data_IF_365104216433
#
_entry.id   IF_365104216433
#
_cell.length_a   1.000
_cell.length_b   1.000
_cell.length_c   1.000
_cell.angle_alpha   90.00
_cell.angle_beta   90.00
_cell.angle_gamma   90.00
#
_symmetry.space_group_name_H-M   'P 1'
#
loop_
_entity.id
_entity.type
_entity.pdbx_description
1 polymer ?
#
# COMPACT_ATOMS: atom_id res chain seq x y z
N UNK A 1 9.45 -15.57 17.82
CA UNK A 1 8.91 -17.11 17.75
C UNK A 1 8.20 -16.60 16.12
N UNK A 2 8.23 -17.74 14.96
CA UNK A 2 7.11 -17.74 14.20
C UNK A 2 5.85 -17.70 14.89
N UNK A 3 4.59 -17.08 14.95
CA UNK A 3 3.47 -17.69 15.80
C UNK A 3 2.61 -17.87 14.35
N UNK A 4 2.73 -19.36 14.69
CA UNK A 4 2.35 -20.71 13.79
C UNK A 4 0.52 -19.90 13.43
N UNK A 5 0.46 -19.20 12.20
CA UNK A 5 -0.58 -18.72 11.49
C UNK A 5 -2.03 -19.62 11.84
N UNK A 6 -2.88 -19.50 11.78
CA UNK A 6 -4.30 -20.22 12.29
C UNK A 6 -4.54 -20.64 10.84
N UNK A 7 -5.17 -22.11 10.96
CA UNK A 7 -5.39 -22.85 9.70
C UNK A 7 -5.97 -21.87 8.70
N UNK A 8 -6.94 -20.72 9.41
CA UNK A 8 -7.74 -19.93 8.07
C UNK A 8 -7.35 -19.23 7.62
N UNK A 9 -6.26 -18.43 8.28
CA UNK A 9 -5.08 -17.17 8.42
C UNK A 9 -4.10 -17.41 7.07
N UNK A 10 -3.73 -19.17 7.08
CA UNK A 10 -3.30 -19.21 5.94
C UNK A 10 -4.13 -19.89 4.76
N UNK A 11 -5.13 -20.12 4.80
CA UNK A 11 -6.43 -20.14 3.56
C UNK A 11 -6.40 -18.91 3.02
N UNK A 12 -6.55 -17.51 4.21
CA UNK A 12 -6.65 -16.04 3.48
C UNK A 12 -5.41 -16.12 2.90
N UNK A 13 -4.10 -16.69 2.90
CA UNK A 13 -2.99 -15.82 2.25
C UNK A 13 -2.77 -16.44 1.11
N UNK A 14 -3.06 -17.78 0.95
CA UNK A 14 -3.10 -18.79 -0.15
C UNK A 14 -4.45 -17.67 -1.17
N UNK A 15 -5.31 -17.42 -0.81
CA UNK A 15 -6.62 -16.68 -1.57
C UNK A 15 -5.87 -15.52 -1.98
N UNK A 16 -5.43 -14.87 -1.32
CA UNK A 16 -5.15 -13.43 -1.40
C UNK A 16 -3.65 -13.52 -2.87
N UNK A 17 -2.96 -14.56 -2.41
CA UNK A 17 -1.53 -14.39 -3.23
C UNK A 17 -2.57 -15.53 -4.65
N UNK A 18 -3.51 -15.91 -4.90
CA UNK A 18 -4.19 -16.54 -6.02
C UNK A 18 -5.23 -15.07 -6.85
N UNK A 19 -5.54 -14.31 -5.55
CA UNK A 19 -6.28 -13.71 -6.47
C UNK A 19 -5.20 -11.95 -6.97
N UNK A 20 -4.02 -12.05 -6.78
CA UNK A 20 -2.84 -11.55 -7.05
C UNK A 20 -2.64 -9.58 -6.59
N UNK A 21 -2.99 -9.93 -5.32
CA UNK A 21 -2.88 -9.30 -4.36
C UNK A 21 -1.10 -8.73 -3.94
N UNK A 22 -0.76 -7.67 -3.91
CA UNK A 22 0.21 -6.99 -3.61
C UNK A 22 0.73 -7.18 -2.27
N UNK A 23 2.30 -7.80 -2.11
CA UNK A 23 2.58 -8.41 -0.86
C UNK A 23 2.24 -7.57 0.13
N UNK A 24 2.70 -5.90 0.24
CA UNK A 24 1.84 -4.98 1.35
C UNK A 24 0.72 -5.10 2.03
N UNK A 25 -0.41 -5.49 0.51
CA UNK A 25 -2.17 -5.76 0.95
C UNK A 25 -1.82 -6.92 1.46
N UNK A 26 -1.35 -7.68 1.07
CA UNK A 26 -2.00 -9.18 1.87
C UNK A 26 -1.20 -9.20 3.52
N UNK A 27 0.18 -8.76 3.45
CA UNK A 27 0.77 -8.72 4.90
C UNK A 27 -0.56 -7.57 5.89
N UNK A 28 -1.35 -6.67 5.21
CA UNK A 28 -2.34 -6.27 6.36
C UNK A 28 -3.13 -6.59 6.21
N UNK A 29 -3.91 -7.39 4.87
CA UNK A 29 -4.97 -7.87 5.80
C UNK A 29 -4.59 -8.99 6.61
N UNK A 30 -3.65 -9.98 6.28
CA UNK A 30 -3.05 -10.58 7.14
C UNK A 30 -3.32 -10.81 8.59
N UNK A 31 -2.38 -9.17 9.19
CA UNK A 31 -2.43 -8.65 10.30
C UNK A 31 -4.03 -8.10 10.79
N UNK A 32 -4.65 -7.64 10.02
CA UNK A 32 -5.87 -6.91 10.79
C UNK A 32 -7.18 -8.45 10.98
N UNK A 33 -6.57 -9.27 9.74
CA UNK A 33 -7.66 -10.41 10.67
C UNK A 33 -7.47 -11.27 11.57
N UNK A 34 -5.91 -11.55 11.67
CA UNK A 34 -5.36 -11.84 12.74
C UNK A 34 -5.78 -10.68 14.02
N UNK A 35 -5.69 -9.86 14.14
CA UNK A 35 -6.66 -8.61 15.35
C UNK A 35 -7.68 -9.16 15.20
N UNK A 36 -8.15 -9.29 14.66
CA UNK A 36 -9.96 -9.20 14.81
C UNK A 36 -10.42 -10.33 15.36
N UNK A 37 -9.25 -12.03 14.82
CA UNK A 37 -9.87 -13.04 15.40
C UNK A 37 -9.30 -13.21 17.52
N UNK A 38 -8.16 -12.39 17.27
CA UNK A 38 -7.78 -12.12 18.79
C UNK A 38 -8.63 -11.21 19.42
N UNK A 39 -9.32 -10.67 19.01
CA UNK A 39 -10.23 -9.27 20.03
C UNK A 39 -11.70 -10.31 20.03
N UNK A 40 -12.27 -10.97 19.04
CA UNK A 40 -13.13 -11.69 19.18
C UNK A 40 -13.45 -12.93 20.60
N UNK A 41 -12.00 -13.62 20.33
CA UNK A 41 -12.30 -14.84 20.65
C UNK A 41 -13.21 -16.06 20.36
N UNK A 42 -13.66 -16.14 19.14
CA UNK A 42 -14.50 -16.93 19.19
C UNK A 42 -14.36 -17.86 17.41
N UNK A 43 -14.89 -18.65 17.81
CA UNK A 43 -15.01 -19.43 16.69
C UNK A 43 -15.12 -19.13 15.04
N UNK A 44 -14.87 -19.05 13.93
CA UNK A 44 -14.98 -18.68 12.76
C UNK A 44 -16.72 -18.76 12.34
N UNK A 45 -17.27 -19.93 12.75
CA UNK A 45 -18.75 -20.50 12.55
C UNK A 45 -19.22 -19.37 13.35
N UNK A 46 -19.01 -18.95 14.52
CA UNK A 46 -19.84 -18.36 15.45
C UNK A 46 -19.75 -16.41 14.85
N UNK A 47 -18.67 -16.15 14.22
CA UNK A 47 -18.73 -14.61 13.76
C UNK A 47 -19.98 -14.37 13.23
N UNK A 48 -20.68 -12.92 13.82
CA UNK A 48 -21.75 -11.97 13.61
C UNK A 48 -21.30 -11.01 13.16
N UNK A 49 -22.10 -9.98 12.37
CA UNK A 49 -22.10 -9.09 11.82
C UNK A 49 -22.19 -7.74 12.90
N UNK A 50 -22.07 -7.97 13.95
CA UNK A 50 -22.60 -7.44 15.44
C UNK A 50 -20.71 -7.45 16.16
N UNK A 51 -19.93 -8.39 15.93
CA UNK A 51 -18.85 -8.55 16.23
C UNK A 51 -18.06 -8.16 15.33
N UNK A 52 -18.25 -7.77 14.14
CA UNK A 52 -16.94 -6.85 12.97
C UNK A 52 -17.65 -5.58 13.20
N UNK A 53 -18.86 -5.35 13.39
CA UNK A 53 -18.82 -3.87 13.84
C UNK A 53 -18.12 -3.00 15.65
N UNK A 54 -18.36 -4.28 16.49
CA UNK A 54 -17.66 -4.01 17.56
C UNK A 54 -16.18 -3.72 17.30
N UNK A 55 -15.69 -4.71 16.52
CA UNK A 55 -13.96 -4.58 16.55
C UNK A 55 -13.79 -3.25 15.94
N UNK A 56 -14.84 -3.24 14.66
CA UNK A 56 -14.60 -1.67 13.90
C UNK A 56 -14.53 -0.62 14.68
N UNK A 57 -15.42 -0.67 15.40
CA UNK A 57 -15.76 0.51 16.45
C UNK A 57 -14.78 0.92 17.36
N UNK A 58 -13.83 -0.50 18.08
CA UNK A 58 -12.85 -0.13 18.86
C UNK A 58 -11.74 0.48 17.64
N UNK A 59 -11.73 0.39 16.98
CA UNK A 59 -10.69 0.80 16.00
C UNK A 59 -10.92 1.92 15.46
N UNK A 60 -12.00 2.71 15.27
CA UNK A 60 -12.43 4.26 15.35
C UNK A 60 -12.29 4.68 16.52
N UNK A 61 -12.07 4.51 17.53
CA UNK A 61 -12.12 5.00 18.72
C UNK A 61 -10.77 5.28 19.08
N UNK A 62 -9.66 4.48 18.19
CA UNK A 62 -8.52 4.66 18.25
C UNK A 62 -7.60 5.80 17.36
N UNK A 63 -7.38 6.92 18.12
CA UNK A 63 -7.03 7.78 17.61
C UNK A 63 -5.46 7.89 16.49
N UNK A 64 -4.81 6.83 17.13
CA UNK A 64 -3.47 6.35 16.34
C UNK A 64 -4.11 6.37 14.91
N UNK A 65 -4.93 5.71 14.54
CA UNK A 65 -5.62 5.23 13.06
C UNK A 65 -6.35 6.00 12.14
N UNK A 66 -5.72 6.47 11.22
CA UNK A 66 -6.29 7.13 9.85
C UNK A 66 -7.79 6.51 9.95
N UNK A 67 -8.41 7.50 8.83
CA UNK A 67 -9.72 6.99 7.96
C UNK A 67 -9.42 6.28 6.72
N UNK A 68 -7.92 6.09 6.57
CA UNK A 68 -8.22 5.49 5.22
C UNK A 68 -7.52 4.10 5.84
N UNK A 69 -6.79 3.86 7.37
CA UNK A 69 -6.38 2.59 7.57
C UNK A 69 -7.79 2.04 8.21
N UNK A 70 -9.02 3.24 8.96
CA UNK A 70 -10.14 2.46 8.95
C UNK A 70 -10.71 1.35 7.73
N UNK A 71 -10.50 2.57 6.40
CA UNK A 71 -11.38 1.73 5.43
C UNK A 71 -10.39 0.49 5.00
N UNK A 72 -9.35 0.26 5.33
CA UNK A 72 -8.63 -0.52 4.61
C UNK A 72 -8.68 -1.59 5.75
N UNK A 73 -9.06 -1.74 7.25
CA UNK A 73 -9.55 -2.93 7.95
C UNK A 73 -10.65 -3.24 7.54
N UNK A 74 -11.46 -2.66 7.35
CA UNK A 74 -12.90 -2.77 6.50
C UNK A 74 -13.27 -3.86 5.37
N UNK A 75 -12.15 -3.52 4.79
CA UNK A 75 -11.79 -3.56 3.49
C UNK A 75 -10.74 -5.32 3.70
N UNK A 76 -10.04 -5.30 4.51
CA UNK A 76 -9.87 -6.76 4.59
C UNK A 76 -10.37 -7.84 5.57
N UNK A 77 -11.56 -7.28 6.14
CA UNK A 77 -12.91 -8.32 6.98
C UNK A 77 -13.90 -8.49 6.53
N UNK A 78 -14.20 -7.68 5.37
CA UNK A 78 -15.10 -7.79 3.88
C UNK A 78 -14.80 -8.94 3.49
N UNK A 79 -13.27 -8.33 2.62
CA UNK A 79 -12.64 -10.15 2.34
C UNK A 79 -13.01 -11.45 2.60
N UNK A 80 -12.54 -11.15 4.13
CA UNK A 80 -12.56 -12.58 4.83
C UNK A 80 -13.66 -12.95 4.98
N UNK A 81 -14.73 -12.21 5.14
CA UNK A 81 -15.80 -13.03 5.70
C UNK A 81 -16.64 -13.26 4.68
N UNK A 82 -17.03 -12.15 3.81
CA UNK A 82 -17.66 -11.89 2.58
C UNK A 82 -17.70 -13.06 1.54
N UNK A 83 -16.29 -12.69 0.86
CA UNK A 83 -15.21 -13.48 -0.42
C UNK A 83 -14.86 -14.71 0.10
N UNK A 84 -14.39 -14.94 1.32
CA UNK A 84 -13.55 -15.68 1.38
C UNK A 84 -15.15 -16.92 2.25
N UNK A 85 -15.61 -16.73 3.22
CA UNK A 85 -16.20 -17.27 4.12
C UNK A 85 -18.11 -17.18 3.57
N UNK A 86 -18.01 -16.62 2.46
CA UNK A 86 -18.94 -16.73 2.02
C UNK A 86 -20.62 -16.38 2.73
N UNK A 87 -20.12 -15.30 4.13
CA UNK A 87 -20.97 -14.81 4.61
C UNK A 87 -21.49 -13.14 4.47
N UNK A 88 -22.70 -12.71 4.39
CA UNK A 88 -23.16 -11.76 4.05
C UNK A 88 -22.76 -10.42 5.37
N UNK A 89 -21.98 -9.98 4.82
CA UNK A 89 -21.52 -8.58 5.94
C UNK A 89 -22.60 -7.52 5.29
N UNK A 90 -23.29 -7.28 6.70
CA UNK A 90 -24.06 -6.09 6.82
C UNK A 90 -23.34 -4.55 5.97
N UNK A 91 -23.82 -3.59 5.86
CA UNK A 91 -23.77 -2.34 5.14
C UNK A 91 -23.37 -1.55 6.22
N UNK A 92 -22.05 -1.77 6.95
CA UNK A 92 -21.21 -1.04 7.71
C UNK A 92 -20.37 0.08 7.42
N UNK A 93 -21.65 1.51 7.91
CA UNK A 93 -21.28 2.88 7.14
C UNK A 93 -19.74 3.19 8.07
N UNK A 94 -18.39 3.35 7.66
CA UNK A 94 -16.85 3.89 8.36
C UNK A 94 -17.07 5.01 8.03
N UNK A 95 -16.49 6.13 8.57
CA UNK A 95 -15.99 7.36 8.39
C UNK A 95 -15.09 7.40 7.04
N UNK A 96 -15.34 8.38 5.98
CA UNK A 96 -14.60 8.77 4.87
C UNK A 96 -13.58 8.89 4.96
N UNK A 97 -12.07 8.43 3.93
CA UNK A 97 -11.15 8.28 4.14
C UNK A 97 -10.67 10.17 3.76
N UNK A 98 -10.22 10.97 4.53
CA UNK A 98 -9.96 11.92 4.36
C UNK A 98 -9.05 12.51 3.38
N UNK A 99 -9.20 13.17 2.30
CA UNK A 99 -8.52 13.52 1.34
C UNK A 99 -7.94 14.82 1.57
N UNK A 100 -6.49 14.65 2.12
CA UNK A 100 -5.76 16.06 2.11
C UNK A 100 -5.18 16.19 0.60
N UNK A 101 -5.38 17.76 0.96
CA UNK A 101 -4.57 18.45 -0.60
C UNK A 101 -3.11 18.00 -0.36
N UNK A 102 -2.35 17.91 -1.86
CA UNK A 102 -1.29 17.22 -1.72
C UNK A 102 -0.40 18.99 -1.15
N UNK A 103 0.38 18.83 -0.75
CA UNK A 103 1.38 19.98 0.00
C UNK A 103 3.10 19.62 -1.15
N UNK A 104 2.86 20.39 -1.62
CA UNK A 104 4.60 20.96 -2.92
C UNK A 104 5.24 21.24 -2.45
N UNK A 105 6.31 21.09 -2.80
CA UNK A 105 7.19 21.71 -2.38
C UNK A 105 7.88 23.16 -3.41
N UNK A 106 8.45 24.70 -3.32
CA UNK A 106 8.42 25.01 -4.16
C UNK A 106 10.04 24.83 -5.02
N UNK A 107 10.39 25.38 -5.89
CA UNK A 107 11.25 25.12 -6.45
C UNK A 107 12.42 25.40 -5.70
N UNK A 108 12.56 26.73 -4.46
CA UNK A 108 13.68 27.16 -3.75
C UNK A 108 13.74 25.54 -2.54
N UNK A 109 12.71 25.25 -2.14
CA UNK A 109 12.73 24.32 -1.31
C UNK A 109 13.29 23.04 -1.88
N UNK A 110 12.74 22.61 -2.60
CA UNK A 110 13.67 21.59 -3.55
C UNK A 110 15.13 21.51 -4.13
N UNK A 111 15.45 22.87 -4.64
CA UNK A 111 16.67 23.05 -4.73
C UNK A 111 17.78 22.95 -3.52
N UNK A 112 17.08 23.77 -1.99
CA UNK A 112 18.15 23.16 -1.23
C UNK A 112 18.26 21.92 -0.79
N UNK A 113 16.94 20.86 -0.65
CA UNK A 113 16.83 20.10 -0.32
C UNK A 113 17.64 19.35 -0.89
N UNK A 114 17.84 19.17 -2.77
CA UNK A 114 19.06 18.46 -3.35
C UNK A 114 20.45 18.94 -2.70
N UNK A 115 20.35 20.26 -2.41
CA UNK A 115 22.14 20.48 -2.22
C UNK A 115 22.52 20.12 -1.09
N UNK A 116 21.57 20.19 0.00
CA UNK A 116 21.81 19.53 1.44
C UNK A 116 22.09 18.20 1.37
N UNK A 117 21.77 17.39 0.65
CA UNK A 117 21.81 15.83 0.58
C UNK A 117 23.15 15.40 0.10
N UNK A 118 24.18 15.65 1.01
CA UNK A 118 25.41 14.79 0.52
C UNK A 118 25.85 13.19 0.28
N UNK A 119 25.07 12.40 0.41
CA UNK A 119 24.87 11.18 -0.45
C UNK A 119 24.55 11.43 -1.36
N UNK A 120 25.35 10.64 -2.56
CA UNK A 120 25.23 10.64 -4.05
C UNK A 120 23.82 9.83 -4.63
N UNK A 121 23.85 8.73 -3.82
CA UNK A 121 22.91 7.54 -4.45
C UNK A 121 20.99 8.21 -3.58
N UNK A 122 21.51 9.23 -2.48
CA UNK A 122 19.91 9.43 -2.44
C UNK A 122 19.54 10.95 -2.94
N UNK A 123 20.83 11.75 -3.54
CA UNK A 123 20.48 13.10 -4.61
C UNK A 123 20.20 12.81 -5.40
N UNK A 124 20.97 11.87 -6.42
CA UNK A 124 20.24 11.34 -7.71
C UNK A 124 18.82 10.81 -8.12
N UNK A 125 18.25 10.28 -6.47
CA UNK A 125 16.85 9.37 -6.31
C UNK A 125 15.94 10.73 -6.24
N UNK A 126 16.43 11.55 -5.22
CA UNK A 126 15.77 12.87 -5.60
C UNK A 126 15.66 13.58 -6.32
N UNK A 127 16.64 13.54 -7.23
CA UNK A 127 16.67 14.62 -8.40
C UNK A 127 15.88 13.40 -9.86
N UNK A 128 16.13 12.76 -9.41
CA UNK A 128 15.42 11.85 -10.58
C UNK A 128 13.73 11.78 -9.99
N UNK A 129 13.38 11.61 -9.55
CA UNK A 129 12.38 11.51 -8.56
C UNK A 129 11.50 12.62 -8.97
N UNK A 130 12.27 13.57 -8.66
CA UNK A 130 11.97 15.22 -9.29
C UNK A 130 11.49 15.80 -11.04
N UNK A 131 12.57 15.28 -11.50
CA UNK A 131 12.61 15.65 -12.76
C UNK A 131 11.70 14.40 -14.00
N UNK A 132 11.70 13.01 -13.50
CA UNK A 132 11.08 12.14 -14.18
C UNK A 132 9.28 11.91 -14.32
N UNK A 133 8.75 12.59 -12.60
CA UNK A 133 7.45 11.84 -12.26
C UNK A 133 7.31 10.73 -12.10
N UNK A 134 8.66 10.14 -11.61
CA UNK A 134 8.45 8.54 -11.15
C UNK A 134 7.84 8.26 -9.71
N UNK A 135 7.01 7.41 -9.48
CA UNK A 135 6.53 7.25 -8.17
C UNK A 135 7.90 6.19 -7.41
N UNK A 136 7.82 6.55 -6.04
CA UNK A 136 9.03 5.87 -5.58
C UNK A 136 9.72 4.24 -5.96
N UNK A 137 8.39 3.32 -6.41
CA UNK A 137 8.59 2.20 -6.50
C UNK A 137 8.77 1.95 -8.02
N UNK A 138 8.55 2.76 -8.33
CA UNK A 138 9.14 2.63 -10.10
C UNK A 138 10.64 3.34 -10.12
N UNK A 139 10.87 3.97 -9.29
CA UNK A 139 12.57 4.73 -9.37
C UNK A 139 13.24 3.70 -8.47
N UNK A 140 13.22 2.82 -7.26
CA UNK A 140 13.93 1.77 -6.49
C UNK A 140 14.05 0.73 -7.80
N UNK A 141 13.05 0.20 -8.24
CA UNK A 141 12.97 -1.17 -9.13
C UNK A 141 13.54 -0.64 -10.36
N UNK A 142 13.82 0.39 -11.17
CA UNK A 142 14.40 0.61 -12.31
C UNK A 142 15.93 0.04 -12.37
N UNK A 143 15.76 -0.31 -13.93
CA UNK A 143 16.92 -1.56 -13.95
C UNK A 143 17.76 -0.19 -14.93
N UNK A 144 18.85 -0.80 -15.56
CA UNK A 144 20.00 -0.03 -16.14
C UNK A 144 19.20 -0.60 -17.80
N UNK A 145 18.84 -1.88 -17.59
CA UNK A 145 18.29 -1.73 -19.22
C UNK A 145 16.92 -1.42 -19.63
N UNK A 146 16.70 -0.63 -18.38
CA UNK A 146 15.42 0.19 -18.39
C UNK A 146 15.90 1.53 -18.95
N UNK A 147 16.84 2.24 -19.29
CA UNK A 147 17.43 3.71 -19.61
C UNK A 147 17.94 3.35 -21.02
N UNK A 148 17.52 4.06 -22.27
CA UNK A 148 18.36 4.78 -23.09
C UNK A 148 18.94 6.33 -22.56
N UNK A 149 20.14 6.25 -22.27
CA UNK A 149 20.45 7.35 -21.83
C UNK A 149 20.83 8.31 -22.98
N UNK A 150 20.99 7.71 -24.22
CA UNK A 150 21.18 8.17 -25.41
C UNK A 150 20.01 9.13 -26.27
N UNK A 151 18.94 8.52 -26.04
CA UNK A 151 17.13 9.55 -26.62
C UNK A 151 17.11 10.16 -25.33
N UNK A 152 17.43 9.79 -24.29
CA UNK A 152 16.73 10.16 -23.01
C UNK A 152 15.42 9.81 -22.18
N UNK A 153 15.41 8.84 -22.59
CA UNK A 153 14.01 7.72 -22.14
C UNK A 153 14.36 6.88 -21.88
N UNK A 154 12.89 6.56 -20.72
CA UNK A 154 13.62 5.39 -19.95
C UNK A 154 11.61 4.47 -19.37
N UNK A 155 11.93 3.68 -19.68
CA UNK A 155 11.01 2.39 -19.37
C UNK A 155 10.30 2.05 -17.81
N UNK A 156 9.23 1.85 -17.05
CA UNK A 156 8.77 1.85 -16.18
C UNK A 156 8.43 0.42 -16.45
N UNK A 157 8.86 -0.88 -15.99
CA UNK A 157 8.20 -2.25 -16.34
C UNK A 157 7.15 -2.75 -15.01
N UNK A 158 6.03 -3.04 -15.26
CA UNK A 158 4.66 -3.60 -14.70
C UNK A 158 4.73 -2.37 -13.26
N UNK A 159 3.96 -0.92 -14.17
CA UNK A 159 3.74 -0.06 -13.62
C UNK A 159 2.44 -0.22 -12.73
N UNK A 160 1.25 0.73 -12.06
CA UNK A 160 0.17 0.83 -11.95
C UNK A 160 -0.65 0.00 -13.11
N UNK A 161 -1.93 -1.03 -12.42
CA UNK A 161 -2.25 -2.57 -13.54
C UNK A 161 -1.46 -3.32 -14.27
N UNK A 162 -0.27 -3.17 -13.99
CA UNK A 162 0.66 -4.23 -15.16
C UNK A 162 1.20 -3.49 -16.62
N UNK A 163 1.32 -2.43 -16.40
CA UNK A 163 1.04 -1.53 -17.78
C UNK A 163 2.28 -1.13 -17.92
N UNK A 164 3.36 -0.78 -18.61
CA UNK A 164 4.26 -0.41 -19.30
C UNK A 164 4.61 1.12 -19.61
N UNK A 165 5.19 1.90 -19.05
CA UNK A 165 5.48 3.10 -19.81
C UNK A 165 6.49 3.81 -20.01
N UNK A 166 7.00 4.35 -21.10
CA UNK A 166 7.98 5.52 -21.01
C UNK A 166 7.85 6.59 -20.56
N UNK A 167 9.19 7.12 -19.79
CA UNK A 167 9.38 8.68 -18.88
C UNK A 167 10.88 9.52 -19.81
N UNK A 168 10.75 10.36 -19.67
CA UNK A 168 11.72 11.40 -20.21
C UNK A 168 12.68 12.02 -18.78
N UNK A 169 14.36 11.63 -19.91
CA UNK A 169 15.04 11.64 -18.74
C UNK A 169 15.57 13.30 -18.78
N UNK A 170 15.62 13.83 -17.66
CA UNK A 170 16.17 14.71 -17.55
C UNK A 170 17.62 15.10 -18.34
N UNK A 171 18.25 16.36 -19.28
CA UNK A 171 19.13 16.37 -19.37
C UNK A 171 20.53 16.48 -18.37
N UNK A 172 20.19 16.84 -17.13
CA UNK A 172 21.15 16.77 -16.30
C UNK A 172 21.78 15.26 -15.72
N UNK A 173 21.08 14.16 -16.49
CA UNK A 173 21.89 13.22 -16.37
C UNK A 173 22.21 12.45 -17.87
N UNK A 174 22.31 13.07 -19.01
CA UNK A 174 22.61 12.85 -19.89
C UNK A 174 24.56 13.24 -19.93
N UNK A 175 25.09 13.06 -19.50
CA UNK A 175 26.65 13.56 -18.81
C UNK A 175 27.23 11.82 -18.99
#
# INVERSE_FOLDING_TARGET
MPVELPPELKKLETELKLRGFSKQTSKMYLFYNRKFLEFIEKDIEEIKDDDIKEFLASKISDDSLSNSSIALIKASLKFFYTDMLGKNMSLIKTPKASKKLPVVLTHKEIKDLIDNTENIKHRLLIELLYSTGLRLSECINLQYCDLDLNDGTGWVRLGKGAKDRIFIISEIFKK
#
